data_IF_688965389096
#
_entry.id   IF_688965389096
#
_cell.length_a   1.000
_cell.length_b   1.000
_cell.length_c   1.000
_cell.angle_alpha   90.00
_cell.angle_beta   90.00
_cell.angle_gamma   90.00
#
_symmetry.space_group_name_H-M   'P 1'
#
loop_
_entity.id
_entity.type
_entity.pdbx_description
1 polymer ?
#
# COMPACT_ATOMS: atom_id res chain seq x y z
N UNK A 1 -86.74 -6.90 26.53
CA UNK A 1 -86.19 -5.88 27.01
C UNK A 1 -84.71 -5.89 27.62
N UNK A 2 -84.00 -5.36 26.95
CA UNK A 2 -82.25 -5.29 27.48
C UNK A 2 -81.34 -5.95 27.19
N UNK A 3 -81.00 -5.29 25.59
CA UNK A 3 -79.43 -5.35 25.36
C UNK A 3 -78.91 -6.65 25.21
N UNK A 4 -78.39 -7.02 23.77
CA UNK A 4 -77.11 -7.74 23.21
C UNK A 4 -75.89 -6.85 23.74
N UNK A 5 -74.97 -7.19 24.31
CA UNK A 5 -73.39 -7.01 24.59
C UNK A 5 -72.10 -7.91 23.95
N UNK A 6 -72.00 -7.40 22.79
CA UNK A 6 -71.18 -7.92 21.64
C UNK A 6 -69.71 -7.45 22.47
N UNK A 7 -69.21 -8.45 22.94
CA UNK A 7 -67.41 -8.50 23.28
C UNK A 7 -66.71 -8.40 21.98
N UNK A 8 -66.38 -7.52 21.61
CA UNK A 8 -65.11 -7.70 20.91
C UNK A 8 -63.94 -7.81 20.87
N UNK A 9 -63.66 -8.93 21.12
CA UNK A 9 -61.70 -9.13 21.71
C UNK A 9 -61.26 -9.01 20.44
N UNK A 10 -60.72 -7.66 20.26
CA UNK A 10 -60.10 -7.15 19.30
C UNK A 10 -57.94 -7.44 20.02
N UNK A 11 -57.46 -8.82 20.23
CA UNK A 11 -56.08 -9.00 20.34
C UNK A 11 -55.25 -8.39 19.04
N UNK A 12 -54.75 -7.19 19.55
CA UNK A 12 -53.65 -6.27 19.28
C UNK A 12 -52.46 -7.05 19.26
N UNK A 13 -52.38 -7.50 18.23
CA UNK A 13 -50.78 -8.25 18.05
C UNK A 13 -49.49 -6.83 17.42
N UNK A 14 -49.23 -6.88 19.00
CA UNK A 14 -47.84 -5.77 19.43
C UNK A 14 -46.88 -6.04 18.71
N UNK A 15 -46.44 -6.14 16.96
CA UNK A 15 -45.32 -6.61 16.72
C UNK A 15 -44.17 -5.50 17.31
N UNK A 16 -43.11 -6.92 18.44
CA UNK A 16 -42.10 -5.78 18.74
C UNK A 16 -41.24 -6.06 17.79
N UNK A 17 -40.97 -5.03 16.31
CA UNK A 17 -40.27 -4.18 15.62
C UNK A 17 -39.09 -3.84 16.66
N UNK A 18 -38.20 -5.19 16.93
CA UNK A 18 -36.78 -4.82 17.29
C UNK A 18 -35.84 -3.79 16.95
N UNK A 19 -36.24 -2.43 17.29
CA UNK A 19 -35.23 -1.66 16.70
C UNK A 19 -33.62 -2.14 17.49
N UNK A 20 -32.95 -2.31 16.25
CA UNK A 20 -31.47 -2.05 16.23
C UNK A 20 -31.29 -0.82 16.52
N UNK A 21 -30.91 -0.58 17.73
CA UNK A 21 -30.33 0.57 17.60
C UNK A 21 -28.51 0.84 17.56
N UNK A 22 -28.41 1.48 15.95
CA UNK A 22 -27.32 1.54 15.92
C UNK A 22 -26.28 2.14 16.95
N UNK A 23 -25.45 1.62 16.25
CA UNK A 23 -24.32 2.03 17.54
C UNK A 23 -22.93 2.13 17.33
N UNK A 24 -22.66 3.05 17.50
CA UNK A 24 -20.90 3.95 17.33
C UNK A 24 -19.95 2.88 17.60
N UNK A 25 -19.39 2.53 16.55
CA UNK A 25 -18.42 1.03 16.45
C UNK A 25 -16.96 1.91 16.14
N UNK A 26 -16.32 1.68 16.67
CA UNK A 26 -14.64 2.55 16.62
C UNK A 26 -13.82 1.12 15.56
N UNK A 27 -13.33 1.85 14.67
CA UNK A 27 -12.44 1.08 13.69
C UNK A 27 -11.23 1.81 13.43
N UNK A 28 -10.01 1.48 13.90
CA UNK A 28 -8.53 1.99 13.57
C UNK A 28 -7.93 0.50 12.79
N UNK A 29 -7.47 1.09 11.74
CA UNK A 29 -6.83 0.65 10.26
C UNK A 29 -5.38 1.21 10.30
N UNK A 30 -4.39 0.39 10.04
CA UNK A 30 -3.30 0.53 10.09
C UNK A 30 -2.37 -0.15 8.96
N UNK A 31 -1.73 0.43 8.10
CA UNK A 31 -0.84 -0.49 6.90
C UNK A 31 0.53 -0.72 7.27
N UNK A 32 1.06 -1.97 7.14
CA UNK A 32 2.56 -2.05 7.68
C UNK A 32 3.13 -2.46 5.94
N UNK A 33 3.84 -1.58 5.61
CA UNK A 33 4.64 -2.02 4.53
C UNK A 33 5.28 -3.62 5.15
N UNK A 34 5.56 -4.95 4.59
CA UNK A 34 5.81 -6.09 4.29
C UNK A 34 7.55 -6.17 4.66
N UNK A 35 7.76 -6.78 5.82
CA UNK A 35 9.32 -6.90 6.47
C UNK A 35 9.38 -5.04 6.81
N UNK A 36 8.78 -4.65 7.01
CA UNK A 36 9.03 -3.49 7.19
C UNK A 36 8.27 -2.19 8.20
N UNK A 37 8.22 -1.31 7.94
CA UNK A 37 7.30 0.03 8.87
C UNK A 37 6.16 -0.06 8.88
N UNK A 38 5.32 0.93 8.92
CA UNK A 38 3.93 1.44 8.94
C UNK A 38 4.07 2.56 7.65
N UNK A 39 3.00 2.50 6.83
CA UNK A 39 3.11 3.58 5.52
C UNK A 39 2.30 4.68 5.90
N UNK A 40 2.98 5.82 6.37
CA UNK A 40 2.94 7.09 7.20
C UNK A 40 2.70 7.93 6.09
N UNK A 41 2.49 9.39 6.84
CA UNK A 41 2.13 10.48 5.80
C UNK A 41 3.42 11.06 5.03
N UNK A 42 4.40 10.81 5.60
CA UNK A 42 5.87 11.03 4.53
C UNK A 42 6.06 10.07 2.83
N UNK A 43 5.12 9.24 3.27
CA UNK A 43 4.63 8.52 1.57
C UNK A 43 3.68 8.63 1.22
N UNK A 44 2.83 9.74 1.56
CA UNK A 44 1.28 10.61 1.11
C UNK A 44 0.28 9.16 2.16
N UNK A 45 0.53 8.29 3.20
CA UNK A 45 -0.41 7.47 3.94
C UNK A 45 -0.72 6.45 2.63
N UNK A 46 -1.52 5.77 3.30
CA UNK A 46 -2.51 4.39 2.52
C UNK A 46 -3.83 5.03 2.52
N UNK A 47 -4.61 4.54 1.34
CA UNK A 47 -6.32 4.87 1.11
C UNK A 47 -7.05 3.64 1.89
N UNK A 48 -7.63 3.88 2.63
CA UNK A 48 -8.81 2.72 3.36
C UNK A 48 -9.90 2.92 2.77
N UNK A 49 -10.62 1.81 2.56
CA UNK A 49 -12.09 2.07 1.98
C UNK A 49 -12.55 0.57 2.95
N UNK A 50 -13.68 0.89 3.50
CA UNK A 50 -14.20 -0.17 4.28
C UNK A 50 -15.95 -0.25 3.72
N UNK A 51 -16.05 -1.78 3.23
CA UNK A 51 -17.64 -1.27 2.32
C UNK A 51 -17.98 -3.02 2.98
N UNK A 52 -19.14 -2.67 2.96
CA UNK A 52 -19.77 -3.67 4.07
C UNK A 52 -20.27 -4.89 2.51
N UNK A 53 -19.80 -6.16 2.70
CA UNK A 53 -20.07 -6.85 1.72
C UNK A 53 -21.31 -7.38 1.24
N UNK A 54 -22.28 -7.29 1.77
CA UNK A 54 -23.75 -7.95 1.76
C UNK A 54 -24.55 -6.75 0.30
N UNK A 55 -23.85 -5.57 0.72
CA UNK A 55 -24.72 -4.64 -0.06
C UNK A 55 -24.13 -4.01 -0.91
N UNK A 56 -22.52 -4.16 -0.88
CA UNK A 56 -21.53 -3.25 -1.60
C UNK A 56 -21.63 -1.65 -1.30
N UNK A 57 -22.05 -1.36 -0.30
CA UNK A 57 -22.09 0.13 0.24
C UNK A 57 -20.77 0.61 1.10
N UNK A 58 -19.89 1.35 0.69
CA UNK A 58 -18.99 2.04 1.33
C UNK A 58 -19.54 2.41 2.33
N UNK A 59 -18.72 1.83 3.26
CA UNK A 59 -18.97 2.25 4.86
C UNK A 59 -18.53 3.67 5.27
N UNK A 60 -17.00 3.43 5.30
CA UNK A 60 -16.19 4.96 5.11
C UNK A 60 -14.84 4.37 4.60
N UNK A 61 -14.18 5.56 4.11
CA UNK A 61 -12.96 5.43 3.61
C UNK A 61 -12.14 6.94 3.83
N UNK A 62 -10.81 6.61 3.80
CA UNK A 62 -9.83 7.89 4.51
C UNK A 62 -8.36 7.91 4.04
N UNK A 63 -7.54 8.33 4.55
CA UNK A 63 -6.08 7.34 4.37
C UNK A 63 -5.87 7.97 5.75
N UNK A 64 -5.04 6.88 5.80
CA UNK A 64 -3.83 7.10 7.02
C UNK A 64 -2.97 7.67 7.21
N UNK A 65 -2.83 8.67 8.83
CA UNK A 65 -2.16 9.63 9.04
C UNK A 65 -1.21 9.09 10.23
N UNK A 66 0.18 9.49 10.14
CA UNK A 66 0.87 9.65 11.71
C UNK A 66 2.51 9.29 11.13
N UNK A 67 3.33 8.83 11.90
CA UNK A 67 4.64 8.38 11.74
C UNK A 67 4.43 6.85 11.23
N UNK A 68 5.75 6.17 11.21
CA UNK A 68 5.65 5.23 10.58
C UNK A 68 6.60 4.50 11.90
N UNK A 69 5.51 4.78 12.72
CA UNK A 69 5.95 3.62 13.94
C UNK A 69 7.67 3.72 14.54
N UNK A 70 7.58 2.31 15.80
CA UNK A 70 9.20 2.91 16.42
C UNK A 70 9.85 1.59 15.68
N UNK A 71 10.89 2.08 15.36
CA UNK A 71 12.21 0.85 14.78
C UNK A 71 12.01 0.19 15.42
N UNK A 72 12.87 0.29 16.58
CA UNK A 72 13.43 -1.03 17.62
C UNK A 72 11.91 -2.07 18.17
N UNK A 73 11.04 -1.35 18.51
CA UNK A 73 9.40 -2.42 18.51
C UNK A 73 9.09 -3.32 17.49
N UNK A 74 9.42 -2.36 16.17
CA UNK A 74 8.67 -3.13 14.88
C UNK A 74 9.77 -4.55 14.38
N UNK A 75 11.04 -3.72 14.46
CA UNK A 75 12.42 -4.25 13.63
C UNK A 75 13.33 -5.49 14.62
N UNK A 76 13.33 -4.74 15.54
CA UNK A 76 14.61 -5.25 16.32
C UNK A 76 14.30 -6.36 17.03
N UNK A 77 12.94 -6.02 18.22
CA UNK A 77 12.35 -7.09 19.25
C UNK A 77 11.42 -7.95 18.18
N UNK A 78 11.99 -9.00 19.00
CA UNK A 78 10.64 -10.62 18.47
C UNK A 78 9.53 -10.20 18.98
N UNK A 79 8.59 -10.64 18.59
CA UNK A 79 7.00 -10.20 18.47
C UNK A 79 6.38 -11.69 19.24
N UNK A 80 6.24 -11.82 20.66
CA UNK A 80 5.34 -12.19 21.39
C UNK A 80 3.47 -12.01 20.38
N UNK A 81 3.00 -13.24 20.20
CA UNK A 81 1.50 -13.23 20.06
C UNK A 81 0.82 -11.88 21.07
N UNK A 82 -0.01 -11.01 20.42
CA UNK A 82 -0.68 -9.90 20.93
C UNK A 82 0.24 -8.87 21.13
N UNK A 83 1.43 -8.88 21.05
CA UNK A 83 2.37 -7.34 21.25
C UNK A 83 1.75 -6.43 20.30
N UNK A 84 1.87 -5.23 21.23
CA UNK A 84 1.39 -4.32 20.58
C UNK A 84 2.37 -3.76 19.48
N UNK A 85 2.54 -3.22 18.37
CA UNK A 85 2.84 -2.97 16.95
C UNK A 85 3.10 -1.34 16.89
N UNK A 86 1.73 -0.39 17.15
CA UNK A 86 1.37 0.73 17.09
C UNK A 86 1.51 1.53 18.39
N UNK A 87 1.95 2.81 18.46
CA UNK A 87 1.75 3.43 19.39
C UNK A 87 0.68 4.80 19.19
N UNK A 88 0.00 5.53 19.62
CA UNK A 88 -0.54 7.02 19.40
C UNK A 88 -0.01 7.56 18.23
N UNK A 89 0.72 7.73 17.55
CA UNK A 89 1.71 8.31 16.47
C UNK A 89 1.75 7.97 15.67
N UNK A 90 1.50 6.38 15.25
CA UNK A 90 1.37 5.59 14.51
C UNK A 90 0.65 5.72 13.60
N UNK A 91 0.80 5.87 12.07
CA UNK A 91 0.25 5.97 11.07
C UNK A 91 -1.11 5.29 10.86
N UNK A 92 -2.43 5.85 11.04
CA UNK A 92 -3.59 5.23 11.40
C UNK A 92 -5.04 5.82 10.17
N UNK A 93 -5.59 5.01 9.63
CA UNK A 93 -7.11 5.75 9.24
C UNK A 93 -7.85 5.08 10.84
N UNK A 94 -8.88 6.08 11.65
CA UNK A 94 -9.75 5.91 12.42
C UNK A 94 -11.10 6.59 12.25
N UNK A 95 -11.96 5.88 12.25
CA UNK A 95 -13.41 5.81 11.88
C UNK A 95 -14.48 5.45 12.80
N UNK A 96 -15.38 5.81 13.15
CA UNK A 96 -16.65 5.44 13.86
C UNK A 96 -18.01 5.33 12.49
N UNK A 97 -18.03 3.76 12.53
CA UNK A 97 -18.80 3.51 12.02
C UNK A 97 -20.77 3.41 12.60
N UNK A 98 -21.64 3.93 12.03
CA UNK A 98 -22.99 3.02 13.19
C UNK A 98 -23.71 2.36 11.63
N UNK A 99 -23.52 1.40 12.84
CA UNK A 99 -23.91 -0.07 12.47
C UNK A 99 -25.27 -0.95 13.47
N UNK A 100 -26.42 -1.42 12.87
CA UNK A 100 -27.39 -1.80 13.49
C UNK A 100 -27.39 -3.25 14.31
N UNK A 101 -26.01 -4.21 13.37
CA UNK A 101 -26.16 -5.57 13.36
C UNK A 101 -24.87 -5.90 13.01
N UNK A 102 -24.43 -6.88 13.07
CA UNK A 102 -23.13 -7.61 12.91
C UNK A 102 -23.32 -7.56 11.33
N UNK A 103 -22.49 -6.87 10.96
CA UNK A 103 -21.90 -6.43 9.65
C UNK A 103 -20.65 -6.81 8.93
N UNK A 104 -20.46 -8.15 7.94
CA UNK A 104 -19.11 -8.43 7.51
C UNK A 104 -18.76 -7.37 6.96
N UNK A 105 -17.47 -7.09 6.96
CA UNK A 105 -17.09 -5.81 5.71
C UNK A 105 -15.90 -6.64 4.98
N UNK A 106 -15.28 -6.06 4.22
CA UNK A 106 -14.38 -5.71 3.18
C UNK A 106 -13.62 -4.37 3.85
N UNK A 107 -12.29 -4.70 4.20
CA UNK A 107 -11.67 -3.28 4.51
C UNK A 107 -10.34 -3.77 3.54
N UNK A 108 -10.35 -2.59 2.87
CA UNK A 108 -9.36 -2.31 1.53
C UNK A 108 -8.28 -1.38 1.98
N UNK A 109 -6.59 -1.89 1.85
CA UNK A 109 -5.73 -0.64 1.87
C UNK A 109 -5.02 -0.52 0.61
N UNK A 110 -4.61 0.15 -0.02
CA UNK A 110 -4.07 0.84 -1.31
C UNK A 110 -3.11 1.76 -0.75
N UNK A 111 -1.81 1.69 -1.23
CA UNK A 111 -0.75 2.49 -1.27
C UNK A 111 0.69 2.15 -1.36
N UNK A 112 1.76 2.82 -1.60
CA UNK A 112 1.72 4.30 -0.81
C UNK A 112 1.36 5.36 -1.43
N UNK A 113 0.73 6.23 -1.19
CA UNK A 113 -0.19 7.19 -1.71
C UNK A 113 1.03 8.15 -2.94
N UNK A 114 2.10 8.51 -1.83
CA UNK A 114 3.14 9.60 -3.08
C UNK A 114 4.11 9.09 -3.74
N UNK A 115 3.34 7.67 -4.41
CA UNK A 115 4.58 6.39 -5.22
C UNK A 115 3.25 5.84 -5.96
N UNK A 116 2.71 6.14 -6.67
CA UNK A 116 1.64 5.52 -7.54
C UNK A 116 1.63 4.66 -8.32
N UNK A 117 2.86 5.04 -8.84
CA UNK A 117 3.65 3.69 -9.92
C UNK A 117 3.79 2.36 -8.87
N UNK A 118 3.84 2.70 -7.49
CA UNK A 118 4.37 1.20 -6.48
C UNK A 118 3.16 0.82 -5.78
N UNK A 119 1.88 1.45 -6.02
CA UNK A 119 0.64 0.93 -5.51
C UNK A 119 -0.16 -0.51 -5.44
N UNK A 120 0.39 -1.02 -4.61
CA UNK A 120 -0.39 -2.36 -4.37
C UNK A 120 -1.37 -2.19 -3.27
N UNK A 121 -2.08 -3.50 -3.61
CA UNK A 121 -3.45 -3.47 -2.72
C UNK A 121 -3.46 -4.90 -1.81
N UNK A 122 -3.91 -4.60 -0.42
CA UNK A 122 -4.47 -5.86 0.74
C UNK A 122 -5.55 -5.61 1.11
N UNK A 123 -6.46 -6.39 1.18
CA UNK A 123 -7.25 -6.52 1.59
C UNK A 123 -8.11 -7.08 2.84
N UNK A 124 -8.98 -7.43 3.95
CA UNK A 124 -9.50 -8.51 4.78
C UNK A 124 -10.61 -8.10 4.90
N UNK A 125 -11.22 -9.57 5.72
CA UNK A 125 -13.13 -9.00 5.83
C UNK A 125 -13.01 -9.83 7.31
N UNK A 126 -14.10 -9.22 7.47
CA UNK A 126 -14.16 -8.99 9.51
C UNK A 126 -15.89 -8.58 9.65
N UNK A 127 -15.79 -9.34 10.71
CA UNK A 127 -17.42 -8.97 11.60
C UNK A 127 -17.49 -7.82 12.20
N UNK A 128 -17.87 -7.06 12.02
CA UNK A 128 -17.98 -5.77 12.52
C UNK A 128 -19.43 -6.22 13.71
N UNK A 129 -18.75 -6.02 14.99
CA UNK A 129 -20.68 -6.05 15.99
C UNK A 129 -21.20 -4.97 16.36
N UNK A 130 -22.01 -4.17 16.83
CA UNK A 130 -21.97 -2.75 17.15
C UNK A 130 -21.74 -2.85 18.48
N UNK A 131 -21.63 -1.16 18.71
CA UNK A 131 -20.81 -1.35 19.74
C UNK A 131 -19.82 -2.02 20.45
N UNK A 132 -18.66 -2.40 19.51
CA UNK A 132 -17.48 -3.67 19.90
C UNK A 132 -16.78 -2.88 19.01
N UNK A 133 -15.82 -1.82 19.50
CA UNK A 133 -14.63 -1.03 19.32
C UNK A 133 -13.39 -2.35 18.62
N UNK A 134 -12.80 -1.69 17.69
CA UNK A 134 -11.50 -2.36 17.25
C UNK A 134 -10.04 -1.46 17.69
N UNK A 135 -9.66 -1.28 18.52
CA UNK A 135 -8.46 0.02 18.90
C UNK A 135 -7.59 -0.80 19.32
N UNK A 136 -6.74 0.21 19.72
CA UNK A 136 -4.74 -0.09 19.83
C UNK A 136 -3.89 -0.73 18.12
N UNK A 137 -3.72 -1.79 18.08
CA UNK A 137 -3.04 -1.79 16.92
C UNK A 137 -4.20 -2.18 15.49
N UNK A 138 -5.40 -2.79 16.10
CA UNK A 138 -6.75 -2.65 14.97
C UNK A 138 -7.06 -3.46 14.18
N UNK A 139 -7.11 -2.86 13.04
CA UNK A 139 -7.01 -3.86 11.75
C UNK A 139 -4.81 -3.36 11.12
N UNK A 140 -4.53 -4.69 10.91
CA UNK A 140 -3.34 -4.09 10.44
C UNK A 140 -3.37 -5.26 8.90
N UNK A 141 -3.65 -4.09 7.88
CA UNK A 141 -3.34 -4.48 6.56
C UNK A 141 -1.79 -4.40 6.46
N UNK A 142 -1.35 -5.55 5.18
CA UNK A 142 -0.10 -5.34 4.98
C UNK A 142 0.17 -5.59 3.41
N UNK A 143 1.09 -4.62 2.78
CA UNK A 143 1.25 -4.71 1.48
C UNK A 143 2.45 -4.80 1.07
N UNK A 144 2.82 -5.62 0.14
CA UNK A 144 4.32 -6.01 0.09
C UNK A 144 4.58 -5.20 -1.20
N UNK A 145 5.84 -4.83 -1.59
CA UNK A 145 6.73 -4.61 -2.41
C UNK A 145 7.83 -3.00 -2.03
N UNK A 146 8.18 -2.64 -3.41
CA UNK A 146 9.10 -1.56 -3.03
C UNK A 146 8.53 -0.68 -3.28
N UNK A 147 8.71 0.80 -3.08
CA UNK A 147 8.57 1.89 -4.12
C UNK A 147 9.69 1.93 -4.54
N UNK A 148 9.57 1.89 -5.37
CA UNK A 148 10.77 2.00 -6.63
C UNK A 148 10.27 2.70 -7.75
N UNK A 149 11.57 3.88 -7.94
CA UNK A 149 11.18 5.19 -9.34
C UNK A 149 12.53 5.20 -9.69
N UNK A 150 12.32 5.16 -11.16
CA UNK A 150 13.54 5.38 -11.97
C UNK A 150 13.54 7.05 -12.08
N UNK A 151 14.38 7.71 -11.48
CA UNK A 151 14.87 9.03 -11.25
C UNK A 151 15.54 9.48 -12.84
N UNK A 152 16.29 8.75 -13.20
CA UNK A 152 17.02 8.71 -14.65
C UNK A 152 17.12 7.49 -15.63
N UNK A 153 16.86 7.75 -16.92
CA UNK A 153 16.05 8.87 -17.57
C UNK A 153 15.08 9.29 -17.52
N UNK A 154 14.85 10.54 -17.48
CA UNK A 154 13.36 11.14 -17.65
C UNK A 154 11.84 10.54 -18.42
N UNK A 155 11.41 10.56 -18.04
CA UNK A 155 10.04 10.22 -19.37
C UNK A 155 9.85 11.09 -20.45
N UNK A 156 9.69 10.70 -21.44
CA UNK A 156 10.37 11.17 -22.72
C UNK A 156 11.02 12.09 -23.10
N UNK A 157 11.86 11.25 -22.26
CA UNK A 157 13.24 12.47 -22.54
C UNK A 157 14.26 12.13 -23.84
N UNK A 158 14.48 13.49 -24.85
CA UNK A 158 15.37 13.20 -25.98
C UNK A 158 16.97 12.83 -25.79
N UNK A 159 17.54 11.84 -26.23
CA UNK A 159 19.13 11.75 -26.48
C UNK A 159 19.68 11.87 -27.81
N UNK A 160 20.53 12.63 -27.93
CA UNK A 160 21.05 12.29 -29.34
C UNK A 160 22.01 11.52 -29.09
N UNK A 161 22.23 10.76 -30.37
CA UNK A 161 23.50 10.04 -30.44
C UNK A 161 25.14 10.66 -30.52
N UNK A 162 24.88 12.33 -31.18
CA UNK A 162 25.82 12.90 -31.28
C UNK A 162 26.40 13.56 -29.97
N UNK A 163 25.64 13.97 -28.82
CA UNK A 163 25.74 14.20 -27.63
C UNK A 163 26.28 13.83 -26.19
N UNK A 164 25.95 12.67 -26.03
CA UNK A 164 26.19 11.52 -25.36
C UNK A 164 27.01 10.88 -25.92
N UNK A 165 28.22 10.51 -24.61
CA UNK A 165 29.31 9.66 -25.31
C UNK A 165 28.84 8.33 -25.78
N UNK A 166 27.49 7.99 -26.18
CA UNK A 166 26.89 6.59 -26.54
C UNK A 166 26.81 6.48 -25.17
N UNK A 167 26.35 6.70 -23.85
CA UNK A 167 25.93 6.19 -23.16
C UNK A 167 24.78 6.52 -22.64
N UNK A 168 23.60 5.92 -21.78
CA UNK A 168 22.46 6.31 -21.21
C UNK A 168 22.45 5.97 -19.55
N UNK A 169 22.64 6.51 -18.98
CA UNK A 169 22.44 6.45 -17.41
C UNK A 169 21.17 5.87 -17.07
N UNK A 170 21.43 5.11 -16.41
CA UNK A 170 19.87 4.57 -15.93
C UNK A 170 19.84 4.70 -14.36
N UNK A 171 18.93 5.67 -13.21
CA UNK A 171 19.22 5.83 -11.69
C UNK A 171 18.30 5.90 -11.09
N UNK A 172 18.43 4.91 -10.32
CA UNK A 172 16.98 4.49 -9.65
C UNK A 172 16.86 4.79 -8.13
N UNK A 173 15.96 5.28 -7.44
CA UNK A 173 15.12 5.18 -6.18
C UNK A 173 14.89 4.46 -5.56
N UNK A 174 15.51 3.65 -4.75
CA UNK A 174 14.59 2.39 -4.03
C UNK A 174 14.96 2.36 -2.73
N UNK A 175 13.25 2.67 -2.32
CA UNK A 175 13.12 2.73 -0.90
C UNK A 175 11.87 1.79 -0.31
N UNK A 176 11.75 0.79 0.82
CA UNK A 176 10.59 0.04 1.28
C UNK A 176 9.81 0.98 1.15
N UNK A 177 8.11 0.36 1.50
CA UNK A 177 7.11 1.15 0.91
C UNK A 177 6.53 2.29 1.84
N UNK A 178 7.20 1.93 3.32
CA UNK A 178 7.53 2.75 4.63
C UNK A 178 8.21 4.49 4.30
N UNK A 179 8.84 4.23 2.80
CA UNK A 179 9.81 5.34 2.82
C UNK A 179 11.30 5.16 3.22
N UNK A 180 11.52 3.51 4.07
CA UNK A 180 12.38 3.40 4.84
C UNK A 180 13.64 3.13 3.65
N UNK A 181 14.99 3.33 4.33
CA UNK A 181 16.07 3.12 3.33
C UNK A 181 16.36 2.23 3.29
N UNK A 182 17.24 1.59 1.65
CA UNK A 182 17.91 0.64 1.55
C UNK A 182 19.40 1.32 1.23
N UNK A 183 20.13 -0.03 1.72
CA UNK A 183 21.90 0.16 1.36
C UNK A 183 22.11 -1.09 1.66
N UNK A 184 23.66 -1.50 1.25
CA UNK A 184 24.40 -2.76 1.89
C UNK A 184 24.62 -2.28 3.02
N UNK A 185 24.70 -3.86 3.71
CA UNK A 185 24.65 -3.58 5.11
C UNK A 185 23.33 -2.99 6.55
N UNK A 186 22.60 -2.20 5.93
CA UNK A 186 21.85 -1.40 6.27
C UNK A 186 20.65 -2.38 6.77
N UNK A 187 19.77 -1.73 7.71
CA UNK A 187 18.09 -2.68 8.37
C UNK A 187 17.56 -3.05 7.11
N UNK A 188 17.63 -3.02 6.07
CA UNK A 188 16.92 -3.13 4.51
C UNK A 188 18.37 -3.33 3.69
N UNK A 189 19.14 -4.05 3.89
CA UNK A 189 20.23 -4.63 3.01
C UNK A 189 19.81 -5.14 1.82
N UNK A 190 20.31 -3.94 1.23
CA UNK A 190 20.30 -3.88 -0.64
C UNK A 190 21.11 -4.89 -1.27
N UNK A 191 22.38 -5.52 -0.49
CA UNK A 191 23.28 -6.67 -0.86
C UNK A 191 22.00 -7.99 -1.24
N UNK A 192 21.14 -8.03 -0.61
CA UNK A 192 20.61 -8.73 -0.49
C UNK A 192 19.27 -9.07 -1.86
N UNK A 193 19.44 -7.97 -2.38
CA UNK A 193 18.26 -7.42 -3.39
C UNK A 193 18.53 -7.67 -5.07
N UNK A 194 18.13 -8.35 -5.95
CA UNK A 194 18.25 -8.05 -7.24
C UNK A 194 17.53 -6.59 -7.77
N UNK A 195 18.48 -5.99 -8.44
CA UNK A 195 17.92 -5.02 -9.10
C UNK A 195 18.22 -5.04 -10.23
N UNK A 196 17.47 -5.28 -11.53
CA UNK A 196 17.30 -5.17 -13.10
C UNK A 196 16.58 -4.32 -13.54
N UNK A 197 17.73 -3.65 -14.71
CA UNK A 197 16.75 -3.18 -15.84
C UNK A 197 17.24 -3.66 -17.03
N UNK A 198 15.88 -3.29 -18.20
CA UNK A 198 15.63 -4.14 -19.14
C UNK A 198 14.91 -3.20 -20.34
N UNK A 199 16.17 -3.00 -20.94
CA UNK A 199 16.31 -1.94 -22.44
C UNK A 199 15.01 -2.81 -23.36
N UNK A 200 14.63 -2.17 -23.63
CA UNK A 200 13.20 -2.73 -24.67
C UNK A 200 13.11 -1.54 -26.04
N UNK A 201 13.35 -2.03 -27.12
CA UNK A 201 13.05 -1.46 -28.85
C UNK A 201 12.14 -2.33 -29.31
N UNK A 202 11.21 -2.22 -29.94
CA UNK A 202 10.13 -2.59 -30.62
C UNK A 202 9.61 -3.91 -29.78
N UNK A 203 9.60 -3.75 -28.67
CA UNK A 203 8.90 -4.92 -27.79
C UNK A 203 9.89 -6.03 -27.43
N UNK A 204 11.60 -5.84 -28.11
CA UNK A 204 12.28 -6.87 -27.68
C UNK A 204 13.63 -6.09 -26.71
N UNK A 205 13.67 -6.89 -26.03
CA UNK A 205 14.93 -6.76 -25.17
C UNK A 205 16.32 -6.63 -25.62
N UNK A 206 16.57 -5.12 -25.67
CA UNK A 206 18.06 -5.07 -26.81
C UNK A 206 19.11 -4.73 -25.68
N UNK A 207 19.05 -4.53 -24.70
CA UNK A 207 20.01 -4.86 -23.16
C UNK A 207 19.42 -5.44 -22.01
N UNK A 208 20.06 -5.90 -21.19
CA UNK A 208 19.36 -6.20 -19.55
C UNK A 208 20.94 -5.96 -19.01
N UNK A 209 21.26 -4.97 -17.78
CA UNK A 209 22.48 -5.23 -17.03
C UNK A 209 21.72 -5.24 -15.45
N UNK A 210 22.28 -5.23 -14.33
CA UNK A 210 22.30 -4.86 -12.76
C UNK A 210 22.34 -3.70 -12.71
N UNK A 211 21.62 -2.96 -11.52
CA UNK A 211 22.13 -1.34 -11.48
C UNK A 211 22.75 -1.71 -9.68
N UNK A 212 23.69 -0.85 -9.92
CA UNK A 212 24.99 -1.11 -8.81
C UNK A 212 24.57 -0.20 -7.44
N UNK A 213 24.83 -0.30 -6.39
CA UNK A 213 24.69 0.75 -5.13
C UNK A 213 25.96 1.88 -5.71
N UNK A 214 25.18 3.39 -5.68
CA UNK A 214 26.20 4.26 -6.19
C UNK A 214 26.92 4.93 -4.82
N UNK A 215 27.18 4.43 -3.63
CA UNK A 215 27.10 4.52 -2.48
C UNK A 215 26.53 5.73 -2.22
N UNK A 216 25.20 6.30 -2.56
CA UNK A 216 24.42 7.27 -2.16
C UNK A 216 23.07 6.55 -1.47
N UNK A 217 22.69 6.24 -0.03
CA UNK A 217 21.32 5.30 0.58
C UNK A 217 20.24 5.62 -0.76
N UNK A 218 20.05 4.17 -0.37
CA UNK A 218 18.56 4.48 -1.60
C UNK A 218 18.88 4.71 -3.15
N UNK A 219 20.25 5.00 -3.55
CA UNK A 219 20.51 4.74 -4.95
C UNK A 219 21.51 3.99 -5.28
N UNK A 220 20.47 3.65 -6.87
CA UNK A 220 21.35 2.65 -7.94
C UNK A 220 21.48 3.12 -9.33
N UNK A 221 22.56 3.12 -10.05
CA UNK A 221 22.90 3.30 -11.11
C UNK A 221 23.62 1.95 -12.55
N UNK A 222 22.94 2.28 -13.42
CA UNK A 222 23.99 1.45 -14.51
C UNK A 222 23.58 2.10 -15.40
N UNK A 223 24.31 1.83 -16.99
CA UNK A 223 23.92 2.55 -18.36
C UNK A 223 24.32 1.61 -18.66
N UNK A 224 23.73 1.96 -20.45
CA UNK A 224 23.76 1.32 -21.68
C UNK A 224 24.22 2.10 -22.91
N UNK A 225 24.61 1.63 -23.97
CA UNK A 225 24.80 2.37 -25.21
C UNK A 225 23.24 1.81 -26.35
N UNK A 226 22.69 2.55 -26.50
CA UNK A 226 21.69 2.63 -27.76
C UNK A 226 22.51 2.25 -28.98
N UNK A 227 22.35 1.49 -30.29
CA UNK A 227 23.14 0.73 -31.09
C UNK A 227 22.10 1.92 -32.64
N UNK A 228 20.66 2.29 -32.18
CA UNK A 228 20.22 2.81 -33.20
C UNK A 228 19.25 4.07 -32.82
N UNK A 229 18.87 4.95 -33.35
CA UNK A 229 17.75 5.90 -33.49
C UNK A 229 16.40 5.37 -32.71
N UNK A 230 15.66 5.91 -32.18
CA UNK A 230 14.17 5.10 -31.69
C UNK A 230 13.59 5.66 -30.37
N UNK A 231 12.36 4.65 -30.39
CA UNK A 231 11.59 4.94 -29.18
C UNK A 231 12.56 3.45 -27.74
N UNK A 232 12.77 3.76 -27.26
CA UNK A 232 12.91 2.83 -25.82
C UNK A 232 12.48 2.57 -25.01
N UNK A 233 11.93 1.54 -24.28
CA UNK A 233 11.45 1.54 -22.74
C UNK A 233 12.39 0.53 -22.13
N UNK A 234 12.25 1.98 -20.51
CA UNK A 234 13.47 1.12 -20.22
C UNK A 234 12.57 0.91 -18.72
N UNK A 235 12.37 -0.55 -18.55
CA UNK A 235 12.14 -1.12 -17.80
C UNK A 235 12.81 -1.66 -16.08
N UNK A 236 12.68 -1.34 -15.14
CA UNK A 236 13.57 -1.99 -13.83
C UNK A 236 12.62 -2.31 -12.77
N UNK A 237 13.28 -3.20 -12.40
CA UNK A 237 12.76 -4.25 -11.38
C UNK A 237 13.83 -4.21 -10.20
N UNK A 238 13.19 -4.68 -9.30
CA UNK A 238 13.71 -4.61 -8.08
C UNK A 238 13.17 -6.04 -6.91
N UNK A 239 13.91 -7.17 -6.76
CA UNK A 239 13.46 -8.27 -6.15
C UNK A 239 14.28 -8.40 -4.78
N UNK A 240 13.86 -8.81 -3.61
CA UNK A 240 14.08 -9.78 -2.74
C UNK A 240 13.64 -11.26 -2.05
N UNK A 241 14.31 -11.70 -2.43
CA UNK A 241 14.28 -13.16 -2.54
C UNK A 241 14.42 -13.98 -1.08
N UNK A 242 14.30 -13.35 -0.05
CA UNK A 242 14.04 -13.34 1.23
C UNK A 242 12.95 -12.89 1.81
N UNK A 243 11.77 -12.00 1.07
CA UNK A 243 10.55 -11.42 1.66
C UNK A 243 9.77 -11.84 0.54
N UNK A 244 10.22 -12.37 -0.70
CA UNK A 244 9.03 -11.81 -1.82
C UNK A 244 8.61 -9.99 -2.50
N UNK A 245 9.60 -9.26 -1.74
CA UNK A 245 9.40 -8.01 -2.01
C UNK A 245 9.40 -7.69 -3.46
N UNK A 246 8.39 -6.88 -4.09
CA UNK A 246 8.94 -6.92 -5.65
C UNK A 246 8.59 -5.26 -5.88
N UNK A 247 9.76 -4.58 -6.99
CA UNK A 247 9.16 -3.53 -6.92
C UNK A 247 9.52 -3.12 -8.86
N UNK A 248 8.78 -2.30 -9.29
CA UNK A 248 8.92 -1.95 -11.34
C UNK A 248 8.38 -0.39 -11.14
N UNK A 249 9.12 -0.27 -11.76
CA UNK A 249 8.91 1.33 -12.69
C UNK A 249 9.61 1.07 -14.21
N UNK A 250 8.83 1.87 -14.75
CA UNK A 250 8.74 1.94 -16.48
C UNK A 250 9.49 3.51 -17.19
N UNK A 251 10.47 3.83 -17.92
CA UNK A 251 10.30 4.77 -18.66
C UNK A 251 10.27 4.97 -20.12
N UNK A 252 9.98 5.49 -20.96
CA UNK A 252 10.23 5.61 -22.10
C UNK A 252 10.52 6.66 -22.73
N UNK A 253 12.14 6.65 -23.76
CA UNK A 253 12.65 7.08 -24.39
C UNK A 253 12.70 7.58 -25.62
N UNK A 254 13.37 8.75 -26.13
CA UNK A 254 13.82 8.45 -27.89
C UNK A 254 15.14 9.55 -28.00
N UNK A 255 16.42 8.17 -28.37
CA UNK A 255 17.15 8.64 -29.25
C UNK A 255 16.98 8.94 -30.89
N UNK A 256 17.94 9.71 -30.35
CA UNK A 256 18.33 10.97 -32.09
C UNK A 256 19.09 10.71 -32.40
N UNK A 257 19.30 10.54 -34.05
CA UNK A 257 20.60 10.95 -34.55
C UNK A 257 21.60 12.15 -33.79
#
# INVERSE_FOLDING_TARGET
MYKKMLFFSAVLLLMFTGTGIAKDTRVVVHVLAHDAKFIGTSMGGARITITDVATGTVLARGITRGGTGNTTVIMKTPHARTSRLADEKTARFETVLDIEKPTLVNITAEGPLARPQSITSASRQLWLLPGKDISGDGVILRLSGFALEVVAPHSLQRVSLGKTAGEISVRIHLVMMCGCPTAPGGLWDSSNYEIMAYVRQGGETVAEFPLEFTGETSFFSGSFKPEKPGRYEILVTAYDPNTGNTGVDSKLIFVTK
#
